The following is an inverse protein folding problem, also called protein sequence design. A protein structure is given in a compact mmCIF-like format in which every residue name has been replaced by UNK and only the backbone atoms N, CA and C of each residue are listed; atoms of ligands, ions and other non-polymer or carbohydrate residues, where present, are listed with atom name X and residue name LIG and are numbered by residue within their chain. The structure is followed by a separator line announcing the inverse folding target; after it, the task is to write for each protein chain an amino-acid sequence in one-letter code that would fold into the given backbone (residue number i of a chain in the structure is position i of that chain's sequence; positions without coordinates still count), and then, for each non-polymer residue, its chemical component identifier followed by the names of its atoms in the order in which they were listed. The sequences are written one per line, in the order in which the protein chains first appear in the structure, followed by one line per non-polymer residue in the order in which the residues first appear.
data_IF_968255409098
#
_entry.id   IF_968255409098
#
_cell.length_a   1.000
_cell.length_b   1.000
_cell.length_c   1.000
_cell.angle_alpha   90.00
_cell.angle_beta   90.00
_cell.angle_gamma   90.00
#
_symmetry.space_group_name_H-M   'P 1'
#
loop_
_entity.id
_entity.type
_entity.pdbx_description
1 polymer ?
#
# COMPACT_ATOMS: atom_id res chain seq x y z
N UNK A 1 -4.87 18.49 -15.90
CA UNK A 1 -5.60 17.15 -16.69
C UNK A 1 -4.78 16.10 -15.32
N UNK A 2 -6.05 15.91 -14.18
CA UNK A 2 -5.25 14.78 -13.03
C UNK A 2 -5.40 13.21 -14.10
N UNK A 3 -4.47 12.51 -14.09
CA UNK A 3 -4.03 11.28 -14.39
C UNK A 3 -4.45 10.61 -13.13
N UNK A 4 -4.88 9.74 -13.26
CA UNK A 4 -5.44 8.77 -11.65
C UNK A 4 -4.07 7.36 -11.86
N UNK A 5 -3.03 7.84 -11.34
CA UNK A 5 -2.07 6.80 -11.57
C UNK A 5 -1.45 7.25 -9.82
N UNK A 6 -0.96 6.04 -9.34
CA UNK A 6 -0.51 5.61 -8.26
C UNK A 6 0.76 5.02 -8.10
N UNK A 7 1.56 5.16 -7.28
CA UNK A 7 2.72 4.93 -6.89
C UNK A 7 3.20 3.51 -6.12
N UNK A 8 4.18 2.97 -6.27
CA UNK A 8 4.77 1.85 -4.53
C UNK A 8 5.70 2.36 -4.36
N UNK A 9 6.16 1.91 -2.73
CA UNK A 9 7.50 2.65 -1.87
C UNK A 9 8.28 1.75 -2.91
N UNK A 10 8.02 0.42 -4.31
CA UNK A 10 9.42 0.25 -4.60
C UNK A 10 10.40 1.38 -5.40
N UNK A 11 9.49 2.44 -6.19
CA UNK A 11 10.17 3.45 -6.53
C UNK A 11 11.16 4.64 -5.47
N UNK A 12 10.79 3.93 -4.32
CA UNK A 12 12.06 4.54 -3.13
C UNK A 12 13.32 3.51 -2.79
N UNK A 13 13.02 2.37 -3.45
CA UNK A 13 14.06 1.45 -3.25
C UNK A 13 13.31 0.06 -2.22
N UNK A 14 12.71 0.40 -1.55
CA UNK A 14 11.60 -0.39 -0.70
C UNK A 14 11.25 -1.21 -1.34
N UNK A 15 11.99 -3.13 -0.80
CA UNK A 15 11.90 -4.06 -1.53
C UNK A 15 11.94 -5.26 -0.19
N UNK A 16 12.68 -5.23 0.69
CA UNK A 16 12.70 -6.00 1.79
C UNK A 16 12.13 -5.17 3.30
N UNK A 17 11.26 -5.42 3.89
CA UNK A 17 10.85 -4.48 5.26
C UNK A 17 12.04 -4.74 6.43
N UNK A 18 13.35 -6.03 6.10
CA UNK A 18 14.12 -6.43 6.80
C UNK A 18 15.30 -5.58 6.71
N UNK A 19 15.83 -4.71 5.90
CA UNK A 19 16.43 -3.86 5.17
C UNK A 19 16.94 -2.40 6.30
N UNK A 20 17.83 -2.11 6.95
CA UNK A 20 17.69 -1.30 8.28
C UNK A 20 18.29 -0.35 7.22
N UNK A 21 18.73 0.16 5.66
CA UNK A 21 19.15 1.39 5.18
C UNK A 21 17.74 1.42 4.08
N UNK A 22 16.52 1.04 4.64
CA UNK A 22 15.23 1.57 3.89
C UNK A 22 15.06 3.25 4.15
N UNK A 23 14.83 3.65 3.48
CA UNK A 23 13.91 5.31 3.84
C UNK A 23 13.15 5.01 4.54
N UNK A 24 12.63 5.96 5.53
CA UNK A 24 11.45 5.91 6.68
C UNK A 24 10.04 5.98 5.76
N UNK A 25 9.62 5.78 6.29
CA UNK A 25 7.68 5.31 5.62
C UNK A 25 7.27 6.94 5.66
N UNK A 26 7.64 7.09 6.30
CA UNK A 26 7.26 9.05 6.63
C UNK A 26 8.17 9.80 5.83
N UNK A 27 8.88 9.44 5.36
CA UNK A 27 9.77 9.89 3.85
C UNK A 27 8.62 9.71 2.82
N UNK A 28 8.99 8.51 2.41
CA UNK A 28 7.73 7.75 1.27
C UNK A 28 6.51 8.38 1.01
N UNK A 29 6.00 8.50 2.05
CA UNK A 29 4.47 9.10 2.02
C UNK A 29 4.51 10.22 1.78
N UNK A 30 5.13 11.19 2.53
CA UNK A 30 5.40 12.66 2.22
C UNK A 30 6.37 13.00 0.48
N UNK A 31 7.27 12.31 0.17
CA UNK A 31 7.83 12.47 -0.97
C UNK A 31 6.38 12.09 -2.25
N UNK A 32 6.10 10.98 -2.28
CA UNK A 32 4.55 10.34 -2.81
C UNK A 32 3.83 11.83 -3.27
N UNK A 33 3.20 12.15 -1.80
CA UNK A 33 2.65 13.05 -1.86
C UNK A 33 3.04 14.39 -2.49
N UNK A 34 4.31 15.38 -2.36
CA UNK A 34 5.04 15.90 -3.15
C UNK A 34 5.02 15.76 -4.34
N UNK A 35 5.57 14.72 -5.12
CA UNK A 35 5.02 14.08 -6.45
C UNK A 35 3.69 14.59 -7.07
N UNK A 36 2.91 14.18 -6.36
CA UNK A 36 1.76 14.57 -6.86
C UNK A 36 0.32 13.25 -6.82
N UNK A 37 1.12 12.25 -6.54
CA UNK A 37 0.47 11.03 -6.07
C UNK A 37 -0.78 11.50 -4.97
N UNK A 38 -2.22 10.51 -5.56
CA UNK A 38 -2.97 10.99 -4.92
C UNK A 38 -3.31 9.49 -3.63
N UNK A 39 -2.72 8.13 -4.48
CA UNK A 39 -2.69 7.12 -3.87
C UNK A 39 -1.41 6.00 -4.16
N UNK A 40 -0.61 5.77 -2.70
CA UNK A 40 -0.22 4.25 -3.06
C UNK A 40 -0.56 3.23 -2.52
N UNK A 41 0.49 2.10 -3.05
CA UNK A 41 0.25 0.49 -2.66
C UNK A 41 0.93 0.37 -1.54
N UNK A 42 0.37 -0.29 -0.98
CA UNK A 42 0.85 -0.58 0.48
C UNK A 42 2.52 -0.99 0.68
N UNK A 43 2.79 -1.85 0.01
CA UNK A 43 4.52 -2.06 -0.23
C UNK A 43 4.45 -3.63 0.28
N UNK A 44 5.68 -3.79 0.88
CA UNK A 44 6.07 -5.28 1.17
C UNK A 44 5.62 -4.66 3.19
N UNK A 45 5.12 -5.89 3.64
CA UNK A 45 4.49 -6.14 4.68
C UNK A 45 4.91 -5.68 6.08
N UNK A 46 4.83 -4.48 6.85
CA UNK A 46 5.47 -4.17 7.83
C UNK A 46 6.42 -3.20 7.68
N UNK A 47 6.70 -3.06 5.97
CA UNK A 47 7.22 -1.22 5.99
C UNK A 47 6.00 0.12 6.70
N UNK A 48 4.79 0.17 5.84
CA UNK A 48 3.84 0.90 6.30
C UNK A 48 3.81 0.20 7.98
N UNK A 49 2.92 1.11 8.37
CA UNK A 49 2.28 0.21 9.87
C UNK A 49 1.33 -0.29 9.27
N UNK A 50 1.60 -1.95 10.31
CA UNK A 50 0.46 -2.72 10.52
C UNK A 50 -0.88 -2.40 11.10
N UNK A 51 -0.71 -1.75 12.26
CA UNK A 51 -1.90 -1.27 12.92
C UNK A 51 -3.13 -0.26 11.81
N UNK A 52 -4.20 -0.46 11.52
CA UNK A 52 -5.02 -0.15 10.65
C UNK A 52 -5.50 2.08 11.36
N UNK A 53 -5.53 1.91 12.38
CA UNK A 53 -5.46 3.28 12.51
C UNK A 53 -4.12 3.96 12.35
N UNK A 54 -3.25 3.81 12.77
CA UNK A 54 -2.20 4.24 12.54
C UNK A 54 -1.49 4.10 11.14
N UNK A 55 -2.11 3.37 10.44
CA UNK A 55 -1.69 3.42 8.68
C UNK A 55 -3.13 4.32 8.21
N UNK A 56 -4.37 4.58 8.92
CA UNK A 56 -5.10 5.45 8.05
C UNK A 56 -4.97 7.08 8.58
N UNK A 57 -4.07 7.23 9.52
CA UNK A 57 -3.73 8.30 10.37
C UNK A 57 -2.19 8.77 9.19
N UNK A 58 -1.58 8.27 9.15
CA UNK A 58 -0.86 8.24 8.00
C UNK A 58 -0.77 8.78 6.63
N UNK A 59 -1.31 8.27 5.96
CA UNK A 59 -2.28 8.08 4.72
C UNK A 59 -2.54 10.07 4.97
N UNK A 60 -4.13 9.84 5.77
CA UNK A 60 -4.38 10.90 5.72
C UNK A 60 -3.60 11.90 6.04
N UNK A 61 -2.77 12.34 6.90
CA UNK A 61 -1.89 13.19 6.92
C UNK A 61 -1.00 13.77 5.56
N UNK A 62 -1.10 13.18 4.44
CA UNK A 62 -0.45 13.04 3.44
C UNK A 62 -1.44 13.39 2.41
N UNK A 63 -3.12 12.98 2.32
CA UNK A 63 -4.05 13.25 1.30
C UNK A 63 -3.78 11.45 0.58
N UNK A 64 -3.57 11.00 1.00
CA UNK A 64 -2.74 9.64 0.23
C UNK A 64 -4.18 8.42 0.74
N UNK A 65 -4.69 7.94 -0.53
CA UNK A 65 -5.04 6.70 -0.30
C UNK A 65 -4.28 5.42 -0.43
N UNK A 66 -4.97 3.97 -0.26
CA UNK A 66 -4.11 3.17 -0.86
C UNK A 66 -5.17 2.73 -2.13
N UNK A 67 -4.54 1.55 -2.75
CA UNK A 67 -5.15 1.23 -4.31
C UNK A 67 -5.19 -0.37 -4.21
N UNK A 68 -3.93 -0.92 -3.98
CA UNK A 68 -3.04 -2.39 -3.72
C UNK A 68 -2.61 -2.59 -2.05
N UNK A 69 -3.00 -3.80 -1.90
CA UNK A 69 -1.43 -4.80 -1.01
C UNK A 69 -0.64 -5.41 -1.76
N UNK A 70 0.80 -5.49 -1.35
CA UNK A 70 1.50 -6.29 -2.05
C UNK A 70 1.84 -7.42 -1.33
N UNK A 71 2.03 -9.30 -1.85
CA UNK A 71 2.59 -10.53 -1.42
C UNK A 71 3.66 -10.34 -2.42
N UNK A 72 4.95 -10.48 -1.53
CA UNK A 72 6.13 -10.96 -2.39
C UNK A 72 6.66 -12.40 -1.31
N UNK A 73 6.42 -13.44 -1.26
CA UNK A 73 6.48 -13.91 -0.58
C UNK A 73 6.53 -15.64 -1.72
N UNK A 74 6.59 -16.89 -0.83
CA UNK A 74 7.03 -18.43 -1.06
C UNK A 74 5.63 -18.72 -1.45
N UNK A 75 4.94 -17.98 -2.64
CA UNK A 75 3.85 -19.20 -3.30
C UNK A 75 3.84 -20.14 -3.69
N UNK A 76 4.90 -20.86 -4.21
CA UNK A 76 4.63 -22.34 -4.27
C UNK A 76 5.10 -23.69 -3.23
N UNK A 77 5.47 -23.23 -1.95
CA UNK A 77 5.60 -24.30 -0.95
C UNK A 77 4.48 -24.30 -0.16
N UNK A 78 3.98 -25.59 -0.36
CA UNK A 78 2.42 -26.06 0.23
C UNK A 78 2.61 -25.69 1.93
N UNK A 79 3.99 -25.83 2.42
CA UNK A 79 3.83 -26.13 3.74
C UNK A 79 4.01 -24.70 4.15
N UNK A 80 3.88 -23.99 3.06
CA UNK A 80 4.06 -22.15 3.39
C UNK A 80 2.63 -21.62 3.19
N UNK A 81 1.90 -22.50 2.46
CA UNK A 81 0.69 -21.65 2.01
C UNK A 81 -0.48 -21.11 3.55
N UNK A 82 0.04 -21.56 4.57
CA UNK A 82 -0.63 -21.24 5.48
C UNK A 82 -0.70 -19.95 6.09
N UNK A 83 0.84 -19.91 5.77
CA UNK A 83 1.33 -18.73 6.38
C UNK A 83 0.83 -17.48 5.57
N UNK A 84 0.62 -17.95 4.29
CA UNK A 84 0.62 -16.93 2.91
C UNK A 84 -0.95 -16.37 2.93
N UNK A 85 -1.90 -17.44 3.43
CA UNK A 85 -3.13 -16.81 3.59
C UNK A 85 -3.92 -16.17 5.20
N UNK A 86 -2.64 -16.84 6.14
CA UNK A 86 -3.00 -15.08 7.02
C UNK A 86 -2.23 -13.79 6.67
N UNK A 87 -1.60 -14.56 5.87
CA UNK A 87 -0.68 -13.22 5.43
C UNK A 87 -1.87 -12.15 4.61
N UNK A 88 -2.32 -12.83 3.52
CA UNK A 88 -3.37 -12.23 2.70
C UNK A 88 -4.68 -11.39 3.52
N UNK A 89 -5.29 -12.26 4.59
CA UNK A 89 -6.02 -11.73 5.47
C UNK A 89 -5.81 -10.44 6.27
N UNK A 90 -4.40 -10.35 6.76
CA UNK A 90 -4.22 -9.31 7.28
C UNK A 90 -4.24 -8.15 6.69
N UNK A 91 -3.32 -7.83 5.10
CA UNK A 91 -3.71 -7.24 4.24
C UNK A 91 -4.68 -7.00 4.25
N UNK A 92 -5.60 -8.11 3.50
CA UNK A 92 -6.80 -7.85 3.22
C UNK A 92 -7.76 -7.01 4.12
N UNK A 93 -7.65 -7.22 5.93
CA UNK A 93 -8.33 -6.41 6.72
C UNK A 93 -7.77 -5.14 6.84
N UNK A 94 -6.86 -4.87 6.37
CA UNK A 94 -6.23 -3.38 6.61
C UNK A 94 -6.34 -2.46 5.55
N UNK A 95 -6.23 -3.21 4.43
CA UNK A 95 -6.96 -2.20 3.14
C UNK A 95 -8.96 -1.68 3.51
N UNK A 96 -9.16 -2.87 3.95
CA UNK A 96 -10.80 -2.79 4.12
C UNK A 96 -10.93 -1.94 5.42
N UNK A 97 -10.44 -1.04 5.72
CA UNK A 97 -10.07 -0.56 7.07
C UNK A 97 -9.21 1.37 6.83
N UNK A 98 -8.64 1.34 5.66
CA UNK A 98 -8.07 2.64 4.95
C UNK A 98 -8.76 3.06 3.89
N UNK A 99 -8.55 4.59 3.98
CA UNK A 99 -9.36 5.10 2.67
C UNK A 99 -8.84 4.57 1.41
N UNK A 100 -9.93 3.63 -0.07
CA UNK A 100 -9.97 3.52 -0.94
C UNK A 100 -9.19 4.53 -1.81
N UNK A 101 -8.90 4.74 -3.31
CA UNK A 101 -8.32 5.47 -4.13
C UNK A 101 -9.91 5.90 -5.15
N UNK A 102 -10.03 7.01 -5.12
CA UNK A 102 -11.62 7.67 -5.43
C UNK A 102 -11.63 6.94 -6.65
N UNK A 103 -12.96 7.15 -7.04
CA UNK A 103 -13.82 6.65 -8.70
C UNK A 103 -13.41 7.99 -9.12
N UNK A 104 -13.17 7.19 -10.52
CA UNK A 104 -13.11 7.66 -11.58
C UNK A 104 -13.86 8.62 -12.55
N UNK A 105 -14.59 9.67 -12.70
CA UNK A 105 -15.66 9.98 -13.49
C UNK A 105 -15.59 9.37 -15.09
N UNK A 106 -16.78 8.69 -15.69
CA UNK A 106 -16.61 8.49 -16.79
C UNK A 106 -15.29 7.60 -17.55
N UNK A 107 -14.44 6.59 -16.46
CA UNK A 107 -13.77 5.77 -16.94
C UNK A 107 -14.54 4.21 -16.75
N UNK A 108 -14.44 3.37 -18.05
CA UNK A 108 -15.16 1.86 -17.41
C UNK A 108 -14.18 1.23 -16.47
N UNK A 109 -13.02 1.03 -16.14
CA UNK A 109 -12.16 0.73 -14.78
C UNK A 109 -12.24 1.80 -14.16
N UNK A 110 -12.76 1.18 -13.09
CA UNK A 110 -12.69 1.80 -11.25
C UNK A 110 -11.69 1.45 -10.60
N UNK A 111 -10.74 2.02 -9.73
CA UNK A 111 -10.03 1.35 -8.77
C UNK A 111 -10.94 0.81 -7.65
N UNK A 112 -9.92 -0.30 -7.11
CA UNK A 112 -10.57 -1.12 -5.97
C UNK A 112 -11.88 -0.40 -5.12
N UNK A 113 -13.12 -1.28 -4.98
CA UNK A 113 -13.59 -0.33 -3.74
C UNK A 113 -13.52 -1.59 -2.79
N UNK A 114 -13.43 -1.34 -1.48
CA UNK A 114 -12.91 -2.38 -0.47
C UNK A 114 -13.85 -1.98 1.05
#
# INVERSE_FOLDING_TARGET
MIHPIANAPCSWGVDDPKNPNLPAWATVLKEAAQAGYRSIELGPWGYLPSDPASLRAALEQHQLSLVAGTIFDDLVSEAHFPTLVALTHQICRNLSQVAAAEPIPGRPFQPPIW
#
